data_IF_608751694303
#
_entry.id   IF_608751694303
#
_cell.length_a   1.000
_cell.length_b   1.000
_cell.length_c   1.000
_cell.angle_alpha   90.00
_cell.angle_beta   90.00
_cell.angle_gamma   90.00
#
_symmetry.space_group_name_H-M   'P 1'
#
loop_
_entity.id
_entity.type
_entity.pdbx_description
1 polymer ?
#
# COMPACT_ATOMS: atom_id res chain seq x y z
N UNK A 1 -30.67 47.53 -3.06
CA UNK A 1 -29.30 47.31 -2.54
C UNK A 1 -28.65 47.23 -3.97
N UNK A 2 -28.14 47.84 -5.00
CA UNK A 2 -27.78 47.72 -6.37
C UNK A 2 -27.29 45.89 -6.74
N UNK A 3 -28.08 45.36 -7.91
CA UNK A 3 -27.58 44.11 -8.48
C UNK A 3 -26.07 43.87 -8.18
N UNK A 4 -25.24 45.67 -9.33
CA UNK A 4 -24.16 45.16 -9.52
C UNK A 4 -23.36 45.15 -7.98
N UNK A 5 -23.49 45.34 -6.97
CA UNK A 5 -22.95 45.76 -5.93
C UNK A 5 -23.07 44.22 -5.30
N UNK A 6 -23.92 43.44 -5.58
CA UNK A 6 -24.08 41.87 -5.18
C UNK A 6 -23.08 41.18 -5.77
N UNK A 7 -23.14 41.61 -7.27
CA UNK A 7 -22.14 40.93 -8.42
C UNK A 7 -20.65 41.27 -8.26
N UNK A 8 -20.23 42.74 -7.29
CA UNK A 8 -18.81 42.60 -6.92
C UNK A 8 -18.21 42.08 -5.99
N UNK A 9 -19.67 41.98 -4.94
CA UNK A 9 -19.04 41.08 -3.45
C UNK A 9 -18.76 39.85 -3.82
N UNK A 10 -19.54 39.17 -4.60
CA UNK A 10 -19.74 37.34 -5.16
C UNK A 10 -18.29 37.44 -5.89
N UNK A 11 -18.04 38.32 -6.42
CA UNK A 11 -16.71 38.20 -7.72
C UNK A 11 -15.53 37.80 -6.30
N UNK A 12 -15.44 38.88 -5.58
CA UNK A 12 -14.59 39.10 -4.61
C UNK A 12 -14.20 37.99 -3.62
N UNK A 13 -15.43 37.16 -3.14
CA UNK A 13 -15.31 36.26 -1.98
C UNK A 13 -15.26 34.97 -3.45
N UNK A 14 -15.79 35.06 -4.77
CA UNK A 14 -14.46 33.91 -5.25
C UNK A 14 -13.42 33.59 -5.28
N UNK A 15 -12.92 35.08 -5.76
CA UNK A 15 -11.31 35.58 -5.98
C UNK A 15 -10.08 34.97 -4.40
N UNK A 16 -10.89 35.44 -3.41
CA UNK A 16 -10.02 35.12 -2.17
C UNK A 16 -10.31 33.85 -2.06
N UNK A 17 -11.45 32.72 -1.98
CA UNK A 17 -11.66 31.75 -1.98
C UNK A 17 -10.17 30.64 -3.23
N UNK A 18 -10.72 31.50 -4.42
CA UNK A 18 -9.45 30.56 -5.16
C UNK A 18 -7.99 30.71 -4.89
N UNK A 19 -7.63 32.00 -4.62
CA UNK A 19 -6.21 32.96 -3.83
C UNK A 19 -5.92 31.99 -3.09
N UNK A 20 -6.84 31.50 -1.97
CA UNK A 20 -6.23 30.63 -0.74
C UNK A 20 -6.25 29.55 -0.78
N UNK A 21 -7.13 29.08 -1.80
CA UNK A 21 -7.01 27.73 -2.73
C UNK A 21 -5.11 27.31 -3.25
N UNK A 22 -5.09 28.16 -4.06
CA UNK A 22 -3.91 28.78 -4.92
C UNK A 22 -2.73 28.79 -3.67
N UNK A 23 -2.86 29.35 -2.61
CA UNK A 23 -1.69 29.50 -1.76
C UNK A 23 -1.21 28.24 -0.93
N UNK A 24 -2.63 27.63 -0.62
CA UNK A 24 -2.86 26.02 0.30
C UNK A 24 -1.95 25.47 -0.98
N UNK A 25 -1.96 25.57 -2.12
CA UNK A 25 -1.48 24.14 -3.13
C UNK A 25 0.32 24.08 -3.15
N UNK A 26 0.55 26.26 -3.10
CA UNK A 26 1.81 26.79 -3.48
C UNK A 26 2.79 26.28 -2.18
N UNK A 27 2.28 26.02 -0.84
CA UNK A 27 2.24 25.66 0.27
C UNK A 27 2.59 24.25 0.93
N UNK A 28 1.69 23.10 -0.01
CA UNK A 28 2.00 21.72 -0.10
C UNK A 28 3.46 21.51 -0.85
N UNK A 29 3.39 22.12 -2.30
CA UNK A 29 4.51 22.24 -3.03
C UNK A 29 5.56 22.58 -2.42
N UNK A 30 5.98 23.33 -2.16
CA UNK A 30 7.02 24.27 -1.34
C UNK A 30 7.31 23.16 0.15
N UNK A 31 6.54 22.63 0.64
CA UNK A 31 6.39 21.66 2.06
C UNK A 31 7.16 20.60 1.37
N UNK A 32 6.76 19.72 -0.15
CA UNK A 32 6.96 18.83 -0.52
C UNK A 32 8.58 18.99 -0.98
N UNK A 33 8.67 19.74 -1.81
CA UNK A 33 10.19 20.19 -2.24
C UNK A 33 10.91 20.28 -1.24
N UNK A 34 10.93 21.24 0.06
CA UNK A 34 11.41 21.38 0.90
C UNK A 34 11.64 19.99 1.80
N UNK A 35 11.10 18.68 1.94
CA UNK A 35 11.16 17.82 2.69
C UNK A 35 11.26 16.62 1.48
N UNK A 36 11.52 16.82 0.20
CA UNK A 36 11.24 15.55 -0.62
C UNK A 36 12.12 14.55 -0.14
N UNK A 37 13.26 14.94 0.07
CA UNK A 37 15.15 14.31 0.56
C UNK A 37 15.33 13.86 1.69
N UNK A 38 14.21 14.13 2.93
CA UNK A 38 13.98 13.39 4.28
C UNK A 38 13.36 12.00 4.47
N UNK A 39 14.25 11.34 4.05
CA UNK A 39 14.10 9.92 4.11
C UNK A 39 13.54 9.61 5.35
N UNK A 40 12.37 8.76 6.14
CA UNK A 40 12.58 8.42 7.26
C UNK A 40 14.02 7.46 7.39
N UNK A 41 13.99 7.06 8.86
CA UNK A 41 14.99 6.30 9.28
C UNK A 41 14.52 5.18 10.22
N UNK A 42 15.14 4.07 10.05
CA UNK A 42 14.55 2.91 11.58
C UNK A 42 15.10 3.28 12.59
N UNK A 43 14.49 3.19 13.66
CA UNK A 43 15.21 3.90 14.95
C UNK A 43 16.24 2.97 15.67
N UNK A 44 16.33 1.75 15.26
CA UNK A 44 16.82 0.54 15.47
C UNK A 44 16.87 -0.35 14.70
N UNK A 45 17.92 -1.31 14.21
CA UNK A 45 17.87 -2.56 13.60
C UNK A 45 17.43 -3.85 14.58
N UNK A 46 16.62 -4.47 14.02
CA UNK A 46 16.16 -5.65 14.71
C UNK A 46 17.33 -6.66 14.99
N UNK A 47 17.68 -7.17 16.31
CA UNK A 47 19.05 -7.80 16.10
C UNK A 47 18.33 -9.49 16.22
N UNK A 48 17.42 -9.89 16.15
CA UNK A 48 16.57 -10.86 15.65
C UNK A 48 15.32 -10.80 15.08
N UNK A 49 15.66 -11.13 13.35
CA UNK A 49 13.94 -11.54 13.12
C UNK A 49 13.16 -12.10 13.14
N UNK A 50 11.91 -11.41 12.68
CA UNK A 50 10.91 -11.70 13.17
C UNK A 50 10.44 -13.15 12.23
N UNK A 51 9.56 -14.68 13.11
CA UNK A 51 8.99 -15.01 12.26
C UNK A 51 8.37 -14.86 10.78
N UNK A 52 8.59 -15.78 10.00
CA UNK A 52 8.17 -15.51 8.57
C UNK A 52 7.59 -16.73 8.13
N UNK A 53 5.85 -16.39 7.87
CA UNK A 53 5.20 -16.99 7.34
C UNK A 53 4.22 -16.69 6.07
N UNK A 54 3.84 -17.63 5.19
CA UNK A 54 3.20 -17.28 4.07
C UNK A 54 1.77 -17.47 3.72
N UNK A 55 0.89 -16.86 3.80
CA UNK A 55 -0.45 -17.24 3.06
C UNK A 55 -0.55 -16.70 2.06
N UNK A 56 -1.43 -17.42 1.30
CA UNK A 56 -1.95 -17.44 0.20
C UNK A 56 -3.69 -17.40 0.28
N UNK A 57 -4.40 -16.38 0.12
CA UNK A 57 -5.51 -16.30 0.61
C UNK A 57 -6.19 -16.20 -1.23
N UNK A 58 -7.46 -17.43 -0.91
CA UNK A 58 -7.47 -17.61 -2.46
C UNK A 58 -9.14 -17.60 -2.40
N UNK A 59 -9.65 -16.83 -2.99
CA UNK A 59 -11.10 -16.82 -3.11
C UNK A 59 -11.45 -17.27 -4.37
N UNK A 60 -10.72 -17.87 -5.23
CA UNK A 60 -10.92 -18.33 -6.90
C UNK A 60 -11.90 -19.72 -6.80
N UNK A 61 -12.62 -19.69 -7.85
CA UNK A 61 -13.41 -20.87 -8.21
C UNK A 61 -13.27 -21.42 -8.96
N UNK A 62 -12.09 -21.46 -9.95
CA UNK A 62 -11.84 -21.69 -11.02
C UNK A 62 -10.37 -22.34 -11.31
N UNK A 63 -9.61 -22.82 -12.25
CA UNK A 63 -8.74 -23.16 -12.03
C UNK A 63 -7.12 -22.92 -11.25
N UNK A 64 -7.41 -21.65 -11.22
CA UNK A 64 -6.54 -21.01 -10.22
C UNK A 64 -6.38 -21.41 -9.04
N UNK A 65 -7.18 -21.99 -8.48
CA UNK A 65 -7.53 -23.05 -7.31
C UNK A 65 -5.92 -24.03 -7.29
N UNK A 66 -5.82 -24.67 -7.79
CA UNK A 66 -4.80 -25.70 -8.27
C UNK A 66 -3.62 -25.43 -8.60
N UNK A 67 -3.13 -24.24 -9.08
CA UNK A 67 -2.15 -23.08 -9.63
C UNK A 67 -2.01 -22.55 -7.99
N UNK A 68 -3.08 -22.04 -7.18
CA UNK A 68 -2.49 -21.63 -6.37
C UNK A 68 -1.70 -22.55 -5.39
N UNK A 69 -3.00 -24.34 -5.34
CA UNK A 69 -2.10 -25.32 -4.18
C UNK A 69 -0.79 -25.65 -4.81
N UNK A 70 -0.74 -25.66 -5.55
CA UNK A 70 0.60 -26.14 -6.63
C UNK A 70 1.94 -25.39 -6.06
N UNK A 71 1.79 -23.78 -6.38
CA UNK A 71 2.61 -23.38 -5.82
C UNK A 71 2.61 -22.72 -4.48
N UNK A 72 1.94 -22.97 -3.41
CA UNK A 72 2.02 -23.35 -1.85
C UNK A 72 2.87 -24.59 -1.77
N UNK A 73 2.60 -25.77 -1.90
CA UNK A 73 3.63 -26.83 -2.02
C UNK A 73 4.67 -26.96 -2.83
N UNK A 74 4.80 -25.82 -3.41
CA UNK A 74 6.49 -25.74 -4.05
C UNK A 74 7.49 -25.00 -3.18
N UNK A 75 6.61 -24.12 -2.57
CA UNK A 75 7.06 -23.19 -1.61
C UNK A 75 7.04 -24.32 -0.13
N UNK A 76 6.38 -25.31 0.47
CA UNK A 76 6.49 -26.02 1.54
C UNK A 76 7.65 -27.19 1.14
N UNK A 77 7.84 -27.76 -0.11
CA UNK A 77 8.95 -28.43 -0.47
C UNK A 77 10.57 -27.49 -0.05
N UNK A 78 10.50 -26.49 -0.72
CA UNK A 78 11.72 -25.53 -0.20
C UNK A 78 11.86 -24.87 1.23
N UNK A 79 10.56 -25.89 2.54
CA UNK A 79 11.14 -25.47 3.41
C UNK A 79 10.27 -24.54 4.31
N UNK A 80 9.70 -23.54 3.30
CA UNK A 80 8.84 -22.61 3.74
C UNK A 80 7.68 -22.47 4.29
N UNK A 81 7.70 -21.92 5.78
CA UNK A 81 6.57 -22.41 6.43
C UNK A 81 5.11 -21.61 5.74
N UNK A 82 4.27 -22.17 4.74
CA UNK A 82 3.47 -21.32 3.65
C UNK A 82 1.61 -22.40 3.75
N UNK A 83 0.81 -21.47 3.67
CA UNK A 83 -0.59 -22.21 4.16
C UNK A 83 -1.40 -21.53 2.65
N UNK A 84 -1.81 -22.58 2.17
CA UNK A 84 -3.43 -21.81 1.43
C UNK A 84 -4.86 -22.41 2.05
N UNK A 85 -5.24 -20.62 2.30
CA UNK A 85 -6.30 -20.98 2.46
C UNK A 85 -7.29 -20.57 2.05
N UNK A 86 -8.45 -21.41 1.39
CA UNK A 86 -9.15 -20.96 0.40
C UNK A 86 -10.85 -21.13 0.98
N UNK A 87 -11.53 -20.14 0.31
CA UNK A 87 -12.69 -20.20 0.61
C UNK A 87 -13.58 -19.92 -0.79
N UNK A 88 -14.77 -20.53 -0.53
CA UNK A 88 -15.73 -20.24 -1.86
C UNK A 88 -16.90 -19.44 -1.79
N UNK A 89 -16.78 -18.77 -0.55
CA UNK A 89 -17.62 -17.30 -0.59
C UNK A 89 -16.82 -16.19 -0.62
N UNK A 90 -17.12 -15.43 -1.55
CA UNK A 90 -16.63 -14.14 -1.93
C UNK A 90 -16.71 -12.94 -0.33
N UNK A 91 -18.14 -13.51 0.47
CA UNK A 91 -17.99 -12.07 1.77
C UNK A 91 -16.80 -11.29 1.93
N UNK A 92 -17.26 -10.33 1.86
CA UNK A 92 -16.35 -9.03 2.41
C UNK A 92 -14.63 -8.96 1.47
N UNK A 93 -14.96 -9.66 0.27
CA UNK A 93 -14.21 -9.58 -0.90
C UNK A 93 -12.52 -9.72 -0.37
N UNK A 94 -11.66 -8.97 -0.71
CA UNK A 94 -10.30 -9.19 0.27
C UNK A 94 -10.11 -8.43 1.66
N UNK A 95 -11.21 -7.57 1.97
CA UNK A 95 -11.04 -7.48 3.53
C UNK A 95 -11.31 -8.53 4.13
N UNK A 96 -12.80 -9.02 3.85
CA UNK A 96 -13.00 -10.80 4.18
C UNK A 96 -12.09 -11.97 4.35
N UNK A 97 -11.34 -11.76 3.36
CA UNK A 97 -10.00 -12.90 3.08
C UNK A 97 -9.35 -12.33 4.16
N UNK A 98 -8.76 -11.43 4.29
CA UNK A 98 -7.47 -10.54 4.86
C UNK A 98 -8.44 -10.82 6.44
N UNK A 99 -9.67 -10.48 6.77
CA UNK A 99 -9.82 -10.71 8.11
C UNK A 99 -9.76 -12.51 8.61
N UNK A 100 -10.66 -13.51 7.62
CA UNK A 100 -10.46 -15.20 7.62
C UNK A 100 -8.68 -15.19 7.90
N UNK A 101 -7.77 -15.00 6.85
CA UNK A 101 -6.41 -14.98 6.87
C UNK A 101 -6.01 -14.80 8.40
N UNK A 102 -6.25 -13.58 8.78
CA UNK A 102 -5.57 -13.08 9.55
C UNK A 102 -6.09 -14.01 11.25
N UNK A 103 -6.69 -14.88 11.41
CA UNK A 103 -6.89 -15.98 12.60
C UNK A 103 -5.78 -16.75 12.10
N UNK A 104 -5.32 -17.18 11.73
CA UNK A 104 -4.19 -18.08 11.78
C UNK A 104 -2.55 -17.40 11.31
N UNK A 105 -2.87 -16.50 11.33
CA UNK A 105 -1.33 -15.35 11.19
C UNK A 105 -0.53 -16.21 12.61
N UNK A 106 0.61 -16.00 12.41
CA UNK A 106 1.44 -16.41 13.23
C UNK A 106 2.53 -15.40 13.70
N UNK A 107 2.71 -14.66 12.92
CA UNK A 107 3.38 -13.32 12.74
C UNK A 107 2.92 -12.27 13.55
N UNK A 108 3.49 -11.17 14.26
CA UNK A 108 3.50 -9.87 14.69
C UNK A 108 3.08 -9.20 14.00
N UNK A 109 3.76 -9.17 12.96
CA UNK A 109 3.59 -8.08 11.28
C UNK A 109 2.52 -8.79 10.04
N UNK A 110 2.33 -7.71 9.80
CA UNK A 110 1.26 -8.49 8.69
C UNK A 110 1.88 -7.89 7.69
N UNK A 111 2.22 -8.63 6.39
CA UNK A 111 2.33 -7.94 4.83
C UNK A 111 1.45 -8.51 4.21
N UNK A 112 0.71 -7.30 3.82
CA UNK A 112 -0.20 -7.74 2.67
C UNK A 112 0.27 -7.48 1.46
N UNK A 113 0.58 -8.19 0.11
CA UNK A 113 0.44 -8.05 -0.95
C UNK A 113 -0.73 -8.23 -1.92
N UNK A 114 -0.26 -7.82 -3.21
CA UNK A 114 -1.69 -8.23 -3.77
C UNK A 114 -1.51 -9.67 -4.83
N UNK A 115 -2.28 -10.03 -5.35
CA UNK A 115 -0.97 -11.57 -6.03
C UNK A 115 -1.03 -11.14 -7.37
N UNK A 116 -1.23 -9.87 -8.08
CA UNK A 116 -0.03 -9.61 -9.26
C UNK A 116 1.08 -8.78 -8.67
N UNK A 117 1.60 -8.70 -7.37
CA UNK A 117 2.49 -7.78 -6.72
C UNK A 117 3.84 -8.32 -6.89
N UNK A 118 4.72 -8.53 -7.63
CA UNK A 118 6.36 -8.80 -7.15
C UNK A 118 6.91 -8.03 -6.47
N UNK A 119 6.98 -8.33 -5.49
CA UNK A 119 7.70 -7.38 -4.28
C UNK A 119 9.58 -7.50 -4.48
N UNK A 120 10.04 -6.60 -4.20
CA UNK A 120 11.62 -6.97 -4.29
C UNK A 120 11.92 -7.66 -3.34
N UNK A 121 13.13 -8.31 -3.87
CA UNK A 121 13.96 -9.36 -2.71
C UNK A 121 14.27 -8.77 -1.34
N UNK A 122 14.62 -8.04 -1.16
CA UNK A 122 14.73 -7.22 0.39
C UNK A 122 13.95 -6.27 0.73
N UNK A 123 12.37 -6.15 0.00
CA UNK A 123 11.57 -5.66 0.69
C UNK A 123 11.50 -5.90 2.41
N UNK A 124 11.58 -6.87 2.41
CA UNK A 124 10.71 -6.92 4.39
C UNK A 124 12.56 -6.72 5.41
N UNK A 125 13.38 -6.64 4.56
CA UNK A 125 14.52 -6.25 5.33
C UNK A 125 14.66 -4.93 5.53
N UNK A 126 14.23 -4.14 4.31
CA UNK A 126 13.75 -2.56 4.22
C UNK A 126 13.04 -1.82 4.87
N UNK A 127 12.07 -2.93 5.47
CA UNK A 127 10.56 -2.34 6.43
C UNK A 127 10.50 -2.24 7.66
N UNK A 128 10.97 -4.15 7.85
CA UNK A 128 10.80 -4.16 9.35
C UNK A 128 11.41 -3.44 10.11
N UNK A 129 12.29 -3.01 10.27
CA UNK A 129 13.50 -2.08 10.67
C UNK A 129 12.22 -0.84 11.50
N UNK A 130 11.62 -0.27 10.63
CA UNK A 130 10.49 1.10 11.09
C UNK A 130 9.62 0.27 12.23
N UNK A 131 9.19 -0.61 12.86
CA UNK A 131 8.65 -1.10 13.56
C UNK A 131 9.38 -0.93 14.90
N UNK A 132 10.58 -0.93 14.90
CA UNK A 132 11.48 -0.45 15.99
C UNK A 132 11.32 0.60 16.80
N UNK A 133 10.32 1.69 15.98
CA UNK A 133 9.74 2.85 16.73
C UNK A 133 8.21 2.44 16.89
N UNK A 134 7.59 2.42 18.26
CA UNK A 134 6.58 1.77 18.98
C UNK A 134 5.55 2.57 18.30
N UNK A 135 5.39 4.37 18.06
CA UNK A 135 4.75 4.91 17.71
C UNK A 135 4.57 4.64 16.14
N UNK A 136 5.15 3.50 15.31
CA UNK A 136 4.79 3.10 14.01
C UNK A 136 3.88 1.92 13.85
N UNK A 137 2.36 2.37 13.65
CA UNK A 137 1.53 1.49 12.94
C UNK A 137 1.41 0.67 11.90
N UNK A 138 2.01 1.47 10.71
CA UNK A 138 1.62 1.14 9.33
C UNK A 138 2.94 1.31 8.71
N UNK A 139 3.40 0.51 7.72
CA UNK A 139 4.99 0.84 6.81
C UNK A 139 3.88 0.89 4.73
N UNK A 140 4.02 2.23 4.50
CA UNK A 140 3.49 2.04 2.80
C UNK A 140 4.50 2.64 2.41
N UNK A 141 4.85 0.98 1.34
CA UNK A 141 5.55 1.29 0.73
C UNK A 141 5.55 2.19 -0.73
N UNK A 142 6.21 2.37 -1.88
CA UNK A 142 5.41 3.31 -3.22
C UNK A 142 5.40 1.96 -4.21
N UNK A 143 4.02 1.94 -4.84
CA UNK A 143 3.08 1.02 -5.53
C UNK A 143 4.44 1.59 -7.25
N UNK A 144 4.70 0.78 -8.13
CA UNK A 144 5.50 0.79 -9.37
C UNK A 144 5.14 0.15 -10.41
N UNK A 145 5.26 0.34 -11.62
CA UNK A 145 4.62 -0.31 -12.63
C UNK A 145 5.64 -0.83 -13.08
N UNK A 146 5.96 -2.54 -13.54
CA UNK A 146 6.57 -3.22 -14.03
C UNK A 146 6.64 -2.76 -15.35
N UNK A 147 5.33 -2.57 -16.34
CA UNK A 147 4.75 -2.12 -17.41
C UNK A 147 5.25 -0.65 -18.00
N UNK A 148 5.86 0.08 -16.98
CA UNK A 148 6.01 1.90 -16.96
C UNK A 148 6.32 2.08 -18.37
N UNK A 149 7.51 0.85 -19.08
CA UNK A 149 7.85 1.39 -20.38
C UNK A 149 7.22 0.92 -21.64
N UNK A 150 5.99 0.18 -21.31
CA UNK A 150 5.23 -0.78 -22.80
C UNK A 150 4.87 0.41 -23.59
N UNK A 151 4.15 1.34 -23.15
CA UNK A 151 3.64 2.55 -24.42
C UNK A 151 3.48 4.16 -23.28
N UNK A 152 2.99 4.79 -24.39
CA UNK A 152 2.97 6.68 -23.98
C UNK A 152 2.11 6.44 -22.65
N UNK A 153 1.07 5.84 -22.62
CA UNK A 153 0.12 6.49 -20.98
C UNK A 153 0.88 5.33 -19.63
N UNK A 154 1.28 4.28 -20.02
CA UNK A 154 1.81 3.90 -18.49
C UNK A 154 2.87 4.43 -18.61
N UNK A 155 3.93 5.34 -19.62
CA UNK A 155 4.79 6.16 -19.22
C UNK A 155 4.28 7.54 -18.23
N UNK A 156 2.86 7.78 -18.70
CA UNK A 156 2.61 8.99 -18.03
C UNK A 156 2.25 9.02 -16.74
N UNK A 157 1.47 7.79 -16.13
CA UNK A 157 1.45 6.94 -15.37
C UNK A 157 2.45 6.99 -13.53
N UNK A 158 3.22 6.62 -14.13
CA UNK A 158 3.91 6.02 -13.43
C UNK A 158 5.13 6.96 -12.73
#
# INVERSE_FOLDING_TARGET
MDTSLLWYVSYIVVLIGLAGYGSHRLTIVFLYLKHSRKHPQPKELFKELPLVTIQLLDDSTDETVEICRAGIEGLKARGFDAEHIHRTDRTGYKAGALENGTRFAKGEYLLILDADFVPNPDLLQKTIHYFSDDKIGMIQTRWGHLNRTFNVLTRIQA
#
